data_IF_458227200865
#
_entry.id   IF_458227200865
#
_cell.length_a   1.000
_cell.length_b   1.000
_cell.length_c   1.000
_cell.angle_alpha   90.00
_cell.angle_beta   90.00
_cell.angle_gamma   90.00
#
_symmetry.space_group_name_H-M   'P 1'
#
loop_
_entity.id
_entity.type
_entity.pdbx_description
1 polymer ?
#
# COMPACT_ATOMS: atom_id res chain seq x y z
N UNK A 1 10.24 19.05 -18.11
CA UNK A 1 11.40 18.15 -17.50
C UNK A 1 11.05 18.94 -15.97
N UNK A 2 10.17 18.67 -15.03
CA UNK A 2 10.07 19.40 -14.00
C UNK A 2 10.92 18.85 -12.78
N UNK A 3 11.81 19.83 -12.08
CA UNK A 3 12.89 19.40 -11.31
C UNK A 3 12.53 19.10 -9.81
N UNK A 4 10.90 18.80 -9.41
CA UNK A 4 10.75 18.88 -8.20
C UNK A 4 9.60 17.89 -8.00
N UNK A 5 10.00 16.83 -8.23
CA UNK A 5 9.13 15.18 -7.87
C UNK A 5 10.17 15.15 -6.55
N UNK A 6 9.69 15.64 -6.08
CA UNK A 6 9.97 15.61 -4.47
C UNK A 6 9.05 13.88 -4.30
N UNK A 7 9.99 12.93 -3.53
CA UNK A 7 9.75 11.34 -3.54
C UNK A 7 8.40 12.01 -2.20
N UNK A 8 7.29 12.33 -2.51
CA UNK A 8 5.79 12.28 -1.47
C UNK A 8 5.80 11.22 -1.16
N UNK A 9 5.42 10.43 0.47
CA UNK A 9 5.13 9.17 0.64
C UNK A 9 3.66 9.60 1.49
N UNK A 10 3.04 9.31 1.31
CA UNK A 10 1.76 9.03 1.67
C UNK A 10 1.34 7.83 2.97
N UNK A 11 1.22 8.18 4.25
CA UNK A 11 0.90 7.00 4.93
C UNK A 11 -0.54 7.10 5.16
N UNK A 12 -1.09 5.64 4.43
CA UNK A 12 -2.31 5.69 4.66
C UNK A 12 -2.86 5.00 6.23
N UNK A 13 -3.90 5.11 6.59
CA UNK A 13 -4.79 4.56 7.73
C UNK A 13 -5.85 4.02 7.43
N UNK A 14 -6.34 2.77 8.21
CA UNK A 14 -7.97 2.35 7.38
C UNK A 14 -8.50 1.84 8.89
N UNK A 15 -9.35 2.33 9.19
CA UNK A 15 -10.14 1.82 10.31
C UNK A 15 -11.65 0.81 9.79
N UNK A 16 -11.85 -0.56 10.58
CA UNK A 16 -12.97 -0.72 10.26
C UNK A 16 -14.05 -0.87 11.51
N UNK A 17 -15.02 -1.35 10.92
CA UNK A 17 -16.46 -1.32 11.53
C UNK A 17 -16.44 -1.86 12.77
N UNK A 18 -14.93 -2.53 12.98
CA UNK A 18 -15.24 -3.88 14.40
C UNK A 18 -13.74 -3.34 15.04
N UNK A 19 -13.59 -1.95 14.74
CA UNK A 19 -12.50 -1.36 15.56
C UNK A 19 -10.65 -1.89 14.80
N UNK A 20 -10.60 -2.74 14.11
CA UNK A 20 -9.64 -2.63 13.94
C UNK A 20 -9.11 -1.71 13.08
N UNK A 21 -7.39 -1.58 13.14
CA UNK A 21 -6.82 -0.49 12.65
C UNK A 21 -5.67 -1.09 11.85
N UNK A 22 -5.35 -0.81 10.11
CA UNK A 22 -4.15 -1.14 9.63
C UNK A 22 -3.70 -0.54 8.56
N UNK A 23 -3.06 -0.09 7.71
CA UNK A 23 -2.09 0.56 6.54
C UNK A 23 -1.59 0.42 5.91
N UNK A 24 -0.90 1.30 5.40
CA UNK A 24 0.34 0.84 4.53
C UNK A 24 1.06 2.72 4.59
N UNK A 25 2.05 2.32 4.40
CA UNK A 25 3.23 3.23 3.85
C UNK A 25 3.45 3.21 2.20
N UNK A 26 3.20 4.05 1.35
CA UNK A 26 2.97 4.19 -0.43
C UNK A 26 3.48 5.39 -1.03
N UNK A 27 4.58 5.51 -1.76
CA UNK A 27 5.20 6.02 -2.57
C UNK A 27 4.38 6.67 -3.72
N UNK A 28 4.15 8.46 -3.28
CA UNK A 28 3.38 8.84 -4.47
C UNK A 28 4.45 9.72 -5.59
N UNK A 29 4.08 9.89 -6.57
CA UNK A 29 2.32 9.59 -7.01
C UNK A 29 2.17 8.40 -7.53
N UNK A 30 0.53 8.39 -7.09
CA UNK A 30 0.01 7.12 -7.75
C UNK A 30 -0.13 7.22 -8.71
N UNK A 31 -0.22 6.29 -9.78
CA UNK A 31 -0.29 6.30 -11.49
C UNK A 31 -1.29 4.93 -11.67
N UNK A 32 -2.11 5.32 -12.03
CA UNK A 32 -3.27 4.20 -12.59
C UNK A 32 -3.02 3.37 -13.45
N UNK A 33 -2.56 1.91 -13.55
CA UNK A 33 -1.99 0.92 -14.16
C UNK A 33 -3.00 -0.39 -14.02
N UNK A 34 -3.37 -0.89 -14.84
CA UNK A 34 -3.91 -2.13 -15.15
C UNK A 34 -3.38 -3.29 -14.41
N UNK A 35 -2.04 -3.59 -14.81
CA UNK A 35 -1.02 -4.12 -14.14
C UNK A 35 0.24 -4.21 -13.82
N UNK A 36 0.52 -3.12 -13.58
CA UNK A 36 2.02 -2.99 -13.13
C UNK A 36 2.23 -2.11 -12.04
N UNK A 37 2.84 -3.06 -10.89
CA UNK A 37 3.10 -2.63 -9.81
C UNK A 37 4.25 -1.46 -9.38
N UNK A 38 3.97 -0.56 -8.98
CA UNK A 38 4.82 0.68 -8.03
C UNK A 38 5.33 0.68 -6.93
N UNK A 39 6.00 1.72 -6.16
CA UNK A 39 6.93 1.71 -5.38
C UNK A 39 8.43 0.81 -5.11
N UNK A 40 8.67 1.17 -3.80
CA UNK A 40 10.34 0.43 -3.99
C UNK A 40 10.01 -0.19 -1.95
N UNK A 41 11.37 -0.58 -1.83
CA UNK A 41 10.94 -1.55 -0.51
C UNK A 41 11.07 -0.31 0.60
N UNK A 42 10.91 0.84 0.57
CA UNK A 42 10.34 1.20 1.43
C UNK A 42 8.88 1.51 2.19
N UNK A 43 8.05 0.90 1.25
CA UNK A 43 6.24 0.46 1.35
C UNK A 43 6.04 -0.53 2.30
N UNK A 44 5.44 -0.58 3.04
CA UNK A 44 5.61 -1.22 4.13
C UNK A 44 3.40 -1.75 4.43
N UNK A 45 3.58 -2.42 5.22
CA UNK A 45 2.09 -2.22 6.21
C UNK A 45 2.12 -2.55 7.29
N UNK A 46 1.08 -1.88 8.23
CA UNK A 46 0.66 -2.48 9.70
C UNK A 46 -0.47 -2.76 10.08
N UNK A 47 -0.71 -3.95 10.94
CA UNK A 47 -2.13 -4.00 11.27
C UNK A 47 -2.12 -4.22 12.87
N UNK A 48 -3.00 -3.89 13.96
CA UNK A 48 -3.56 -4.19 15.04
C UNK A 48 -4.47 -5.14 15.08
N UNK A 49 -4.72 -6.02 13.99
CA UNK A 49 -5.08 -7.28 14.66
C UNK A 49 -4.60 -8.65 15.48
N UNK A 50 -3.26 -8.56 15.22
CA UNK A 50 -2.65 -9.77 16.10
C UNK A 50 -2.41 -9.15 17.11
N UNK A 51 -1.97 -9.84 18.41
CA UNK A 51 -1.67 -9.40 19.60
C UNK A 51 -1.28 -8.16 20.15
N UNK A 52 -0.19 -7.72 19.09
CA UNK A 52 0.29 -6.16 19.41
C UNK A 52 0.51 -5.83 18.12
N UNK A 53 0.18 -4.70 18.29
CA UNK A 53 0.67 -3.68 16.39
C UNK A 53 1.68 -4.44 15.76
N UNK A 54 1.51 -4.43 14.67
CA UNK A 54 3.32 -5.29 14.00
C UNK A 54 3.33 -4.45 12.39
N UNK A 55 4.16 -4.05 11.92
CA UNK A 55 4.74 -3.65 11.03
C UNK A 55 5.48 -5.04 9.94
N UNK A 56 4.89 -4.97 8.77
CA UNK A 56 5.48 -6.21 7.99
C UNK A 56 6.25 -5.38 6.83
N UNK A 57 7.36 -5.31 6.91
CA UNK A 57 7.98 -4.85 5.79
C UNK A 57 8.60 -5.52 4.53
N UNK A 58 9.00 -5.15 3.27
CA UNK A 58 9.21 -6.38 1.96
C UNK A 58 10.64 -6.84 2.65
N UNK A 59 9.88 -8.43 2.09
CA UNK A 59 10.99 -9.58 2.26
C UNK A 59 11.91 -9.19 1.29
N UNK A 60 12.59 -8.89 0.18
CA UNK A 60 13.06 -8.83 -0.73
C UNK A 60 12.52 -9.55 -2.09
N UNK A 61 11.91 -10.68 -1.65
CA UNK A 61 10.95 -11.99 -2.67
C UNK A 61 10.84 -11.18 -4.29
N UNK A 62 10.23 -10.38 -4.26
CA UNK A 62 9.74 -9.55 -5.10
C UNK A 62 9.44 -7.93 -5.39
N UNK A 63 8.52 -7.38 -6.18
CA UNK A 63 8.78 -6.06 -5.89
C UNK A 63 7.27 -5.41 -5.88
N UNK A 64 6.54 -6.12 -6.01
CA UNK A 64 5.01 -6.25 -5.87
C UNK A 64 4.27 -5.27 -5.09
N UNK A 65 4.73 -4.12 -4.77
CA UNK A 65 4.29 -3.25 -3.57
C UNK A 65 3.06 -2.48 -3.70
N UNK A 66 2.45 -1.69 -4.91
CA UNK A 66 1.35 -1.39 -4.92
C UNK A 66 0.76 -1.42 -6.25
N UNK A 67 -0.26 -1.89 -6.56
CA UNK A 67 -0.86 -1.67 -7.44
C UNK A 67 -2.10 -0.97 -7.18
N UNK A 68 -2.34 0.44 -8.28
CA UNK A 68 -3.53 1.22 -8.16
C UNK A 68 -4.12 1.19 -9.95
N UNK A 69 -5.64 1.35 -9.54
CA UNK A 69 -6.35 1.61 -11.05
C UNK A 69 -7.32 2.59 -10.41
N UNK A 70 -8.39 3.07 -11.07
CA UNK A 70 -9.47 3.79 -11.33
C UNK A 70 -10.49 2.78 -10.01
N UNK A 71 -10.57 1.46 -10.22
CA UNK A 71 -11.51 0.78 -9.06
C UNK A 71 -10.89 0.03 -7.78
N UNK A 72 -9.40 0.20 -7.84
CA UNK A 72 -9.00 -0.04 -6.43
C UNK A 72 -7.32 0.32 -6.11
N UNK A 73 -7.15 0.33 -5.18
CA UNK A 73 -5.85 0.57 -4.29
C UNK A 73 -5.24 -0.54 -3.54
N UNK A 74 -4.35 -1.61 -3.96
CA UNK A 74 -3.71 -2.66 -3.45
C UNK A 74 -2.24 -2.42 -2.74
N UNK A 75 -2.13 -3.01 -1.85
CA UNK A 75 -0.52 -3.14 -1.14
C UNK A 75 -0.09 -4.77 -1.38
N UNK A 76 0.92 -5.05 -1.33
CA UNK A 76 1.72 -6.37 -0.65
C UNK A 76 1.06 -7.46 -1.73
N UNK A 77 1.32 -7.51 -3.36
CA UNK A 77 1.14 -8.48 -3.71
C UNK A 77 1.50 -9.36 -4.51
N UNK A 78 0.91 -10.26 -4.89
CA UNK A 78 1.88 -12.07 -5.30
C UNK A 78 0.62 -13.08 -5.58
N UNK A 79 0.18 -13.61 -4.67
CA UNK A 79 -1.06 -14.67 -4.48
C UNK A 79 -2.24 -13.95 -4.04
N UNK A 80 -1.98 -13.13 -2.88
CA UNK A 80 -2.96 -12.41 -2.48
C UNK A 80 -2.60 -10.79 -2.15
N UNK A 81 -3.48 -10.00 -1.63
CA UNK A 81 -2.98 -8.70 -1.37
C UNK A 81 -2.94 -8.47 -0.17
N UNK A 82 -2.25 -7.80 0.58
CA UNK A 82 -2.03 -7.51 2.40
C UNK A 82 -2.84 -6.42 2.37
N UNK A 83 -3.34 -5.51 1.63
CA UNK A 83 -4.67 -4.52 1.68
C UNK A 83 -4.76 -4.01 0.21
N UNK A 84 -6.57 -4.17 0.46
CA UNK A 84 -7.22 -4.18 -0.81
C UNK A 84 -8.32 -3.25 -0.55
N UNK A 85 -8.14 -2.06 -1.21
CA UNK A 85 -9.67 -0.96 -0.69
C UNK A 85 -10.35 -0.51 -2.14
N UNK A 86 -11.36 -0.55 -2.04
CA UNK A 86 -12.58 -0.87 -3.13
C UNK A 86 -11.91 0.67 -3.71
N UNK A 87 -12.66 1.09 -4.61
CA UNK A 87 -12.77 2.43 -5.18
C UNK A 87 -13.92 3.44 -4.80
N UNK A 88 -15.20 2.82 -4.41
CA UNK A 88 -16.22 3.54 -3.76
C UNK A 88 -15.94 3.72 -1.79
N UNK A 89 -14.85 3.41 -1.78
CA UNK A 89 -14.23 3.88 -0.23
C UNK A 89 -14.00 5.76 0.25
#
# INVERSE_FOLDING_TARGET
MDWFQMLVITFQVVGDRIGAVFGSLVEVPLRPSNKKYQGTNSTFVFTNISSHPVIYRPTGLNRYFTLCNIEFLAIGGGSHFAVYLDGDL
#
